data_IF_508908694105
#
_entry.id   IF_508908694105
#
_cell.length_a   1.000
_cell.length_b   1.000
_cell.length_c   1.000
_cell.angle_alpha   90.00
_cell.angle_beta   90.00
_cell.angle_gamma   90.00
#
_symmetry.space_group_name_H-M   'P 1'
#
loop_
_entity.id
_entity.type
_entity.pdbx_description
1 polymer ?
2 non-polymer ?
3 non-polymer ?
4 water ?
#
# COMPACT_ATOMS: atom_id res chain seq x y z
N UNK A 1 -7.45 -24.06 5.85
CA UNK A 1 -6.13 -24.36 5.32
C UNK A 1 -5.79 -23.54 4.08
N UNK A 2 -6.64 -22.58 3.70
CA UNK A 2 -6.42 -21.75 2.51
C UNK A 2 -6.15 -20.28 2.78
N UNK A 3 -5.23 -19.70 2.00
CA UNK A 3 -5.09 -18.25 1.89
C UNK A 3 -6.38 -17.69 1.30
N UNK A 4 -6.86 -16.53 1.71
CA UNK A 4 -8.09 -16.00 1.10
C UNK A 4 -7.86 -14.62 0.46
N UNK A 5 -6.62 -14.16 0.43
CA UNK A 5 -6.37 -12.92 -0.29
C UNK A 5 -4.99 -12.85 -0.89
N UNK A 6 -4.86 -12.07 -1.96
CA UNK A 6 -3.53 -11.83 -2.59
C UNK A 6 -3.48 -10.37 -2.93
N UNK A 7 -2.28 -9.81 -3.10
CA UNK A 7 -2.17 -8.39 -3.40
C UNK A 7 -1.39 -8.20 -4.72
N UNK A 8 -1.84 -7.27 -5.56
CA UNK A 8 -1.07 -6.86 -6.75
C UNK A 8 -0.78 -5.37 -6.61
N UNK A 9 0.29 -4.91 -7.25
CA UNK A 9 0.69 -3.51 -7.11
C UNK A 9 1.14 -3.05 -8.46
N UNK A 10 0.97 -1.76 -8.73
CA UNK A 10 1.56 -1.18 -9.90
C UNK A 10 2.05 0.17 -9.54
N UNK A 11 3.22 0.47 -10.05
CA UNK A 11 3.84 1.72 -9.80
C UNK A 11 3.85 2.51 -11.11
N UNK A 12 3.19 3.67 -11.14
CA UNK A 12 3.21 4.45 -12.35
C UNK A 12 4.45 5.31 -12.47
N UNK A 13 5.12 5.57 -11.34
CA UNK A 13 6.35 6.36 -11.31
C UNK A 13 7.55 5.45 -11.16
N UNK A 14 8.16 5.06 -12.27
CA UNK A 14 9.27 4.13 -12.17
C UNK A 14 10.65 4.80 -12.23
N UNK A 15 10.68 6.12 -12.35
CA UNK A 15 11.96 6.88 -12.25
C UNK A 15 12.45 6.78 -10.80
N UNK A 16 13.76 6.71 -10.61
CA UNK A 16 14.32 6.61 -9.26
C UNK A 16 13.96 7.90 -8.46
N UNK A 17 14.06 9.06 -9.11
CA UNK A 17 13.67 10.31 -8.44
C UNK A 17 12.27 10.76 -8.86
N UNK A 18 11.37 10.96 -7.89
CA UNK A 18 10.00 11.25 -8.25
C UNK A 18 9.37 12.12 -7.17
N UNK A 19 8.48 13.02 -7.54
CA UNK A 19 7.76 13.83 -6.55
C UNK A 19 6.65 13.05 -5.87
N UNK A 20 6.24 11.93 -6.48
CA UNK A 20 5.17 11.15 -5.89
C UNK A 20 5.60 9.70 -5.85
N UNK A 21 5.21 9.00 -4.78
CA UNK A 21 5.35 7.58 -4.72
C UNK A 21 3.94 7.00 -4.94
N UNK A 22 3.77 6.07 -5.88
CA UNK A 22 2.43 5.49 -6.09
C UNK A 22 2.32 4.15 -5.39
N UNK A 23 1.43 4.06 -4.43
CA UNK A 23 1.29 2.81 -3.69
C UNK A 23 0.18 1.90 -4.24
N UNK A 24 -0.38 2.24 -5.41
CA UNK A 24 -1.59 1.56 -5.93
C UNK A 24 -1.59 0.04 -5.78
N UNK A 25 -2.69 -0.48 -5.27
CA UNK A 25 -2.79 -1.92 -5.10
C UNK A 25 -4.17 -2.44 -5.39
N UNK A 26 -4.22 -3.75 -5.63
CA UNK A 26 -5.49 -4.46 -5.76
C UNK A 26 -5.45 -5.60 -4.76
N UNK A 27 -6.51 -5.73 -3.97
CA UNK A 27 -6.66 -6.88 -3.05
C UNK A 27 -7.69 -7.86 -3.61
N UNK A 28 -7.21 -9.01 -4.06
CA UNK A 28 -8.01 -10.07 -4.69
C UNK A 28 -8.54 -11.04 -3.61
N UNK A 29 -9.88 -11.13 -3.47
CA UNK A 29 -10.50 -12.06 -2.53
C UNK A 29 -10.56 -13.43 -3.19
N UNK A 30 -9.70 -14.36 -2.77
CA UNK A 30 -9.66 -15.69 -3.36
C UNK A 30 -10.42 -16.73 -2.54
N UNK A 31 -11.14 -16.31 -1.52
CA UNK A 31 -11.93 -17.30 -0.76
C UNK A 31 -13.45 -17.25 -1.01
N UNK A 32 -14.26 -17.83 -0.12
CA UNK A 32 -15.70 -17.92 -0.34
C UNK A 32 -16.55 -17.03 0.55
N UNK A 33 -15.94 -16.13 1.31
CA UNK A 33 -16.78 -15.21 2.10
C UNK A 33 -16.33 -13.78 1.88
N UNK A 34 -17.14 -12.81 2.29
CA UNK A 34 -16.78 -11.42 2.12
C UNK A 34 -15.58 -11.09 3.04
N UNK A 35 -14.71 -10.21 2.57
CA UNK A 35 -13.62 -9.71 3.41
C UNK A 35 -13.95 -8.32 3.93
N UNK A 36 -13.98 -8.18 5.26
CA UNK A 36 -14.29 -6.89 5.88
C UNK A 36 -13.05 -6.01 5.93
N UNK A 37 -12.97 -4.99 5.05
CA UNK A 37 -11.79 -4.14 5.00
C UNK A 37 -11.59 -3.28 6.26
N UNK A 38 -12.60 -3.22 7.10
CA UNK A 38 -12.40 -2.51 8.39
C UNK A 38 -11.34 -3.20 9.26
N UNK A 39 -11.02 -4.45 8.95
CA UNK A 39 -9.99 -5.15 9.70
C UNK A 39 -8.69 -5.32 8.95
N UNK A 40 -8.53 -4.60 7.84
CA UNK A 40 -7.41 -4.80 6.96
C UNK A 40 -6.48 -3.62 6.92
N UNK A 41 -5.19 -3.87 7.06
CA UNK A 41 -4.17 -2.83 6.87
C UNK A 41 -3.25 -3.24 5.72
N UNK A 42 -2.79 -2.26 4.94
CA UNK A 42 -1.85 -2.56 3.87
C UNK A 42 -0.65 -1.63 4.06
N UNK A 43 0.58 -2.17 3.92
CA UNK A 43 1.76 -1.34 4.13
C UNK A 43 2.64 -1.22 2.92
N UNK A 44 3.11 -0.01 2.63
CA UNK A 44 4.09 0.28 1.59
C UNK A 44 5.34 0.78 2.33
N UNK A 45 6.42 0.04 2.22
CA UNK A 45 7.65 0.38 2.95
C UNK A 45 8.54 1.25 2.12
N UNK A 46 9.04 2.34 2.74
CA UNK A 46 9.94 3.24 2.04
C UNK A 46 10.94 3.86 3.00
N UNK A 47 12.02 4.37 2.43
CA UNK A 47 13.06 5.01 3.26
C UNK A 47 13.07 6.49 2.88
N UNK A 48 12.81 7.39 3.82
CA UNK A 48 12.81 8.81 3.48
C UNK A 48 12.83 9.60 4.78
N UNK A 49 13.46 10.75 4.77
CA UNK A 49 13.67 11.49 6.02
C UNK A 49 12.88 12.81 6.09
N UNK A 50 11.91 12.99 5.18
CA UNK A 50 11.06 14.17 5.24
C UNK A 50 9.84 13.87 6.18
N UNK A 51 9.65 14.66 7.23
CA UNK A 51 8.65 14.35 8.24
C UNK A 51 7.16 14.47 7.77
N UNK A 52 6.87 15.48 6.96
CA UNK A 52 5.47 15.82 6.59
C UNK A 52 5.07 15.24 5.22
N UNK A 53 4.53 14.02 5.23
CA UNK A 53 4.12 13.35 4.01
C UNK A 53 2.59 13.48 3.83
N UNK A 54 2.13 13.83 2.64
CA UNK A 54 0.73 13.97 2.36
C UNK A 54 0.22 12.71 1.60
N UNK A 55 -1.04 12.37 1.80
CA UNK A 55 -1.57 11.09 1.32
C UNK A 55 -2.77 11.45 0.42
N UNK A 56 -2.83 10.90 -0.77
CA UNK A 56 -3.96 11.23 -1.68
C UNK A 56 -4.50 9.91 -2.20
N UNK A 57 -5.84 9.77 -2.25
CA UNK A 57 -6.48 8.57 -2.78
C UNK A 57 -7.11 8.96 -4.10
N UNK A 58 -6.70 8.31 -5.18
CA UNK A 58 -7.25 8.68 -6.50
C UNK A 58 -8.44 7.78 -6.93
N UNK A 59 -8.50 6.57 -6.41
CA UNK A 59 -9.54 5.64 -6.87
C UNK A 59 -9.73 4.60 -5.79
N UNK A 60 -10.99 4.33 -5.44
CA UNK A 60 -11.29 3.25 -4.48
C UNK A 60 -12.55 2.55 -5.04
N UNK A 61 -12.43 1.32 -5.51
CA UNK A 61 -13.55 0.72 -6.20
C UNK A 61 -14.74 0.38 -5.28
N UNK A 62 -14.57 0.46 -3.95
CA UNK A 62 -15.63 0.03 -3.05
C UNK A 62 -16.18 1.13 -2.17
N UNK A 63 -15.79 2.37 -2.41
CA UNK A 63 -16.41 3.40 -1.62
C UNK A 63 -15.84 4.74 -1.99
N UNK A 64 -15.85 5.62 -1.01
CA UNK A 64 -15.55 7.01 -1.27
C UNK A 64 -14.09 7.25 -1.00
N UNK A 65 -13.40 7.83 -1.98
CA UNK A 65 -11.93 7.98 -1.89
C UNK A 65 -11.57 8.88 -0.69
N UNK A 66 -12.23 10.01 -0.57
CA UNK A 66 -11.94 10.93 0.56
C UNK A 66 -12.23 10.34 1.95
N UNK A 67 -13.47 9.94 2.13
CA UNK A 67 -13.91 9.50 3.45
C UNK A 67 -13.52 8.10 3.88
N UNK A 68 -13.38 7.16 2.96
CA UNK A 68 -13.29 5.73 3.35
C UNK A 68 -11.90 5.14 3.41
N UNK A 69 -10.92 5.76 2.77
CA UNK A 69 -9.58 5.20 2.70
C UNK A 69 -8.64 6.16 3.45
N UNK A 70 -7.92 5.66 4.46
CA UNK A 70 -7.09 6.54 5.32
C UNK A 70 -5.63 6.13 5.21
N UNK A 71 -4.70 7.08 5.38
CA UNK A 71 -3.31 6.74 5.29
C UNK A 71 -2.51 7.46 6.37
N UNK A 72 -1.54 6.78 6.98
CA UNK A 72 -0.67 7.45 7.94
C UNK A 72 0.73 6.84 7.80
N UNK A 73 1.77 7.66 7.93
CA UNK A 73 3.14 7.13 7.85
C UNK A 73 3.65 6.84 9.27
N UNK A 74 4.30 5.69 9.44
CA UNK A 74 4.88 5.29 10.74
C UNK A 74 6.37 5.01 10.59
N UNK A 75 7.13 5.25 11.65
CA UNK A 75 8.49 4.73 11.73
C UNK A 75 8.57 3.28 12.14
N UNK A 76 9.49 2.54 11.56
CA UNK A 76 9.63 1.14 11.92
C UNK A 76 10.21 0.98 13.33
N UNK A 77 11.25 1.73 13.64
CA UNK A 77 11.61 1.87 15.09
C UNK A 77 11.98 3.33 15.42
N UNK A 78 12.07 3.69 16.70
CA UNK A 78 12.75 4.95 17.05
C UNK A 78 14.23 4.70 16.75
N UNK A 79 14.64 5.10 15.55
CA UNK A 79 15.86 4.62 14.86
C UNK A 79 15.70 3.39 13.86
N UNK A 80 16.11 3.67 12.62
CA UNK A 80 16.50 5.04 12.35
C UNK A 80 15.29 5.77 11.75
N UNK A 81 15.26 7.09 11.93
CA UNK A 81 14.17 7.93 11.45
C UNK A 81 13.73 7.68 9.99
N UNK A 82 14.65 7.26 9.14
CA UNK A 82 14.36 7.15 7.71
C UNK A 82 13.45 5.98 7.34
N UNK A 83 13.55 4.88 8.06
CA UNK A 83 12.83 3.61 7.68
C UNK A 83 11.38 3.63 8.11
N UNK A 84 10.49 3.64 7.12
CA UNK A 84 9.09 3.98 7.38
C UNK A 84 8.20 3.03 6.60
N UNK A 85 6.91 3.09 6.92
CA UNK A 85 5.88 2.57 6.04
C UNK A 85 4.69 3.49 6.04
N UNK A 86 4.02 3.54 4.90
CA UNK A 86 2.68 4.09 4.84
C UNK A 86 1.75 2.91 5.16
N UNK A 87 0.82 3.15 6.07
CA UNK A 87 -0.23 2.20 6.32
C UNK A 87 -1.59 2.71 5.84
N UNK A 88 -2.18 1.95 4.93
CA UNK A 88 -3.51 2.25 4.38
C UNK A 88 -4.57 1.42 5.14
N UNK A 89 -5.62 2.07 5.62
CA UNK A 89 -6.70 1.41 6.31
C UNK A 89 -8.02 1.92 5.70
N UNK A 90 -9.13 1.28 6.08
CA UNK A 90 -10.43 1.53 5.47
C UNK A 90 -11.44 1.72 6.53
N UNK A 91 -12.29 2.74 6.39
CA UNK A 91 -13.39 2.95 7.32
C UNK A 91 -14.58 2.13 6.91
N UNK A 92 -14.59 1.72 5.65
CA UNK A 92 -15.74 0.99 5.10
C UNK A 92 -15.31 0.23 3.87
N UNK A 93 -15.96 -0.90 3.58
CA UNK A 93 -15.59 -1.66 2.38
C UNK A 93 -15.66 -3.14 2.66
N UNK A 94 -16.24 -3.89 1.70
CA UNK A 94 -16.38 -5.32 1.91
C UNK A 94 -16.07 -5.99 0.57
N UNK A 95 -15.05 -6.84 0.49
CA UNK A 95 -14.73 -7.42 -0.81
C UNK A 95 -15.51 -8.70 -1.03
N UNK A 96 -16.34 -8.75 -2.09
CA UNK A 96 -17.07 -9.98 -2.40
C UNK A 96 -16.09 -11.10 -2.81
N UNK A 97 -16.42 -12.33 -2.43
CA UNK A 97 -15.68 -13.51 -2.91
C UNK A 97 -15.55 -13.50 -4.45
N UNK A 98 -14.33 -13.70 -4.95
CA UNK A 98 -14.13 -13.74 -6.38
C UNK A 98 -13.96 -12.32 -6.92
N UNK A 99 -14.06 -11.31 -6.07
CA UNK A 99 -13.86 -9.96 -6.56
C UNK A 99 -12.59 -9.35 -5.97
N UNK A 100 -12.37 -8.07 -6.23
CA UNK A 100 -11.12 -7.42 -5.80
C UNK A 100 -11.42 -5.99 -5.39
N UNK A 101 -10.63 -5.42 -4.48
CA UNK A 101 -10.75 -3.99 -4.14
C UNK A 101 -9.60 -3.31 -4.89
N UNK A 102 -9.91 -2.27 -5.69
CA UNK A 102 -8.83 -1.52 -6.35
C UNK A 102 -8.64 -0.24 -5.57
N UNK A 103 -7.40 0.06 -5.18
CA UNK A 103 -7.14 1.24 -4.40
C UNK A 103 -5.91 1.97 -4.91
N UNK A 104 -6.10 3.13 -5.57
CA UNK A 104 -4.97 3.84 -6.19
C UNK A 104 -4.73 5.16 -5.45
N UNK A 105 -3.47 5.54 -5.31
CA UNK A 105 -3.19 6.86 -4.75
C UNK A 105 -1.71 7.08 -4.64
N UNK A 106 -1.35 8.18 -3.97
CA UNK A 106 0.03 8.61 -3.92
C UNK A 106 0.37 9.09 -2.50
N UNK A 107 1.67 9.13 -2.20
CA UNK A 107 2.14 10.05 -1.16
C UNK A 107 3.16 11.04 -1.75
N UNK A 108 3.24 12.24 -1.18
CA UNK A 108 4.12 13.30 -1.69
C UNK A 108 4.69 13.95 -0.43
N UNK A 109 5.83 14.59 -0.56
CA UNK A 109 6.34 15.44 0.51
C UNK A 109 5.54 16.73 0.47
N UNK A 110 5.20 17.25 1.64
CA UNK A 110 4.44 18.49 1.70
C UNK A 110 5.17 19.64 1.03
N UNK A 111 6.50 19.60 0.96
CA UNK A 111 7.15 20.67 0.20
C UNK A 111 7.36 20.36 -1.29
N UNK A 112 6.85 19.22 -1.77
CA UNK A 112 6.94 18.89 -3.19
C UNK A 112 8.37 18.64 -3.67
N UNK A 113 9.30 18.39 -2.77
CA UNK A 113 10.63 17.96 -3.19
C UNK A 113 10.58 16.43 -3.48
N UNK A 114 11.57 15.94 -4.22
CA UNK A 114 11.54 14.57 -4.76
C UNK A 114 11.98 13.50 -3.77
N UNK A 115 11.31 12.36 -3.83
CA UNK A 115 11.81 11.15 -3.19
C UNK A 115 12.92 10.51 -4.06
N UNK A 116 13.77 9.68 -3.41
CA UNK A 116 14.65 8.76 -4.11
C UNK A 116 14.10 7.37 -3.80
N UNK A 117 13.50 6.73 -4.78
CA UNK A 117 12.80 5.50 -4.56
C UNK A 117 13.74 4.30 -4.55
N UNK A 118 14.99 4.53 -4.91
CA UNK A 118 15.90 3.40 -5.13
C UNK A 118 16.11 2.50 -3.92
N UNK A 119 16.00 3.07 -2.72
CA UNK A 119 16.25 2.32 -1.51
C UNK A 119 14.94 2.00 -0.78
N UNK A 120 13.81 2.07 -1.48
CA UNK A 120 12.52 1.82 -0.83
C UNK A 120 12.15 0.35 -0.99
N UNK A 121 11.93 -0.33 0.12
CA UNK A 121 11.66 -1.78 0.07
C UNK A 121 10.49 -2.10 -0.92
N UNK A 122 9.42 -1.32 -0.90
CA UNK A 122 8.23 -1.71 -1.70
C UNK A 122 8.32 -1.31 -3.18
N UNK A 123 9.39 -0.62 -3.58
CA UNK A 123 9.50 -0.03 -4.92
C UNK A 123 9.57 -1.11 -6.01
N UNK A 124 8.69 -1.01 -7.01
CA UNK A 124 8.60 -2.07 -8.05
C UNK A 124 8.88 -1.47 -9.42
N UNK A 125 9.92 -1.95 -10.07
CA UNK A 125 10.30 -1.49 -11.41
C UNK A 125 10.23 -2.61 -12.41
N UNK A 126 10.16 -2.27 -13.68
CA UNK A 126 10.29 -3.23 -14.77
C UNK A 126 8.99 -3.89 -15.17
N UNK A 127 7.85 -3.51 -14.60
CA UNK A 127 6.57 -4.15 -14.99
C UNK A 127 5.64 -3.10 -15.65
N UNK A 128 4.60 -3.55 -16.34
CA UNK A 128 3.82 -2.58 -17.08
C UNK A 128 2.36 -2.55 -16.65
N UNK A 129 2.01 -3.41 -15.68
CA UNK A 129 0.68 -3.40 -15.12
C UNK A 129 0.70 -4.06 -13.74
N UNK A 130 -0.48 -4.23 -13.14
CA UNK A 130 -0.56 -4.70 -11.75
C UNK A 130 -0.04 -6.15 -11.71
N UNK A 131 0.83 -6.47 -10.74
CA UNK A 131 1.44 -7.81 -10.68
C UNK A 131 1.42 -8.19 -9.23
N UNK A 132 1.32 -9.49 -8.93
CA UNK A 132 1.48 -9.93 -7.51
C UNK A 132 2.80 -9.39 -6.96
N UNK A 133 2.77 -8.84 -5.76
CA UNK A 133 3.97 -8.17 -5.33
C UNK A 133 4.12 -8.50 -3.87
N UNK A 134 5.17 -9.23 -3.53
CA UNK A 134 5.31 -9.66 -2.13
C UNK A 134 6.16 -8.74 -1.28
N UNK A 135 6.41 -7.49 -1.72
CA UNK A 135 7.15 -6.51 -0.91
C UNK A 135 6.24 -5.43 -0.38
N UNK A 136 4.93 -5.60 -0.57
CA UNK A 136 3.98 -4.84 0.25
C UNK A 136 3.27 -5.85 1.15
N UNK A 137 2.88 -5.43 2.36
CA UNK A 137 2.24 -6.40 3.27
C UNK A 137 0.74 -6.13 3.52
N UNK A 138 0.02 -7.20 3.88
CA UNK A 138 -1.40 -7.05 4.24
C UNK A 138 -1.60 -7.76 5.57
N UNK A 139 -2.41 -7.15 6.42
CA UNK A 139 -2.75 -7.70 7.71
C UNK A 139 -4.26 -7.76 7.85
N UNK A 140 -4.71 -8.84 8.47
CA UNK A 140 -6.13 -8.93 8.90
C UNK A 140 -6.11 -9.05 10.39
N UNK A 141 -6.75 -8.09 11.06
CA UNK A 141 -6.66 -7.88 12.52
C UNK A 141 -5.25 -8.07 13.05
N UNK A 142 -4.31 -7.41 12.38
CA UNK A 142 -2.92 -7.41 12.79
C UNK A 142 -2.16 -8.72 12.59
N UNK A 143 -2.79 -9.75 12.03
CA UNK A 143 -2.06 -10.95 11.57
C UNK A 143 -1.52 -10.74 10.11
N UNK A 144 -0.24 -11.06 9.86
CA UNK A 144 0.36 -10.79 8.54
C UNK A 144 -0.16 -11.87 7.59
N UNK A 145 -0.88 -11.49 6.52
CA UNK A 145 -1.52 -12.49 5.66
C UNK A 145 -0.97 -12.47 4.24
N UNK A 146 -0.02 -11.56 3.96
CA UNK A 146 0.51 -11.44 2.62
C UNK A 146 1.76 -10.60 2.71
N UNK A 147 2.81 -11.03 2.03
CA UNK A 147 3.97 -10.18 1.84
C UNK A 147 5.12 -10.41 2.81
N UNK A 148 6.23 -9.72 2.56
CA UNK A 148 7.45 -9.87 3.37
C UNK A 148 7.83 -8.53 3.94
N UNK A 149 7.95 -8.44 5.28
CA UNK A 149 8.42 -7.19 5.91
C UNK A 149 9.93 -7.02 5.64
N UNK A 150 10.41 -5.76 5.59
CA UNK A 150 11.85 -5.50 5.34
C UNK A 150 12.77 -6.25 6.32
N UNK A 151 13.92 -6.73 5.83
CA UNK A 151 14.91 -7.35 6.70
C UNK A 151 16.27 -7.06 6.10
#
# INVERSE_FOLDING_TARGET
SHMILKLKHYNEQQSLYSKAIRWDFVIENTGNSYIDLRNVKVRYYFKDDYKNINFAVYFYSLGDEKNDVKGKVYNIRQSDSSHKYLEVTFEKGSIPPGDAAWVFGAITRDDWTEFNQEDDWSFLQGNSTFSYWDKMTVYISDKLVWGIEPY
#
